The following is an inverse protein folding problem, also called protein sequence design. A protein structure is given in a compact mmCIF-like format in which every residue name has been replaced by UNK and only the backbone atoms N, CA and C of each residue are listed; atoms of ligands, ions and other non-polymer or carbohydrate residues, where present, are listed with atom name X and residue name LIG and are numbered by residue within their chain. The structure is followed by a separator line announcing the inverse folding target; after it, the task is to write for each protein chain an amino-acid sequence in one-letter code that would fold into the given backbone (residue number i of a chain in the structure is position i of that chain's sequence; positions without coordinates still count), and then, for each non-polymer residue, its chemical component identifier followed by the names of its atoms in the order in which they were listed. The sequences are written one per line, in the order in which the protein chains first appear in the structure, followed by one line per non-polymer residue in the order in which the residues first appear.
data_IF_373600788280
#
_entry.id   IF_373600788280
#
_cell.length_a   1.000
_cell.length_b   1.000
_cell.length_c   1.000
_cell.angle_alpha   90.00
_cell.angle_beta   90.00
_cell.angle_gamma   90.00
#
_symmetry.space_group_name_H-M   'P 1'
#
loop_
_entity.id
_entity.type
_entity.pdbx_description
1 polymer ?
#
# COMPACT_ATOMS: atom_id res chain seq x y z
N UNK A 1 -57.41 -53.83 -2.09
CA UNK A 1 -56.69 -52.37 -2.20
C UNK A 1 -55.25 -52.36 -2.00
N UNK A 2 -54.87 -51.95 -3.58
CA UNK A 2 -53.86 -52.22 -4.34
C UNK A 2 -52.81 -51.37 -2.80
N UNK A 3 -51.55 -51.81 -2.97
CA UNK A 3 -50.52 -51.34 -2.14
C UNK A 3 -49.66 -50.75 -3.47
N UNK A 4 -49.59 -49.45 -3.14
CA UNK A 4 -48.69 -48.73 -4.34
C UNK A 4 -46.97 -49.22 -3.93
N UNK A 5 -46.30 -49.56 -5.23
CA UNK A 5 -44.79 -49.76 -5.17
C UNK A 5 -44.11 -48.83 -5.62
N UNK A 6 -44.11 -47.97 -4.06
CA UNK A 6 -43.18 -46.24 -4.25
C UNK A 6 -41.80 -46.98 -4.75
N UNK A 7 -41.39 -46.96 -6.36
CA UNK A 7 -40.00 -47.50 -6.60
C UNK A 7 -38.51 -45.96 -6.51
N UNK A 8 -38.31 -46.54 -5.34
CA UNK A 8 -37.11 -45.70 -5.03
C UNK A 8 -36.34 -45.88 -6.11
N UNK A 9 -35.53 -44.73 -6.80
CA UNK A 9 -34.86 -44.45 -7.71
C UNK A 9 -33.81 -44.76 -7.56
N UNK A 10 -32.70 -45.82 -8.26
CA UNK A 10 -31.27 -46.50 -7.55
C UNK A 10 -30.56 -45.51 -7.07
N UNK A 11 -29.89 -46.16 -6.06
CA UNK A 11 -29.23 -46.09 -5.03
C UNK A 11 -28.26 -47.07 -6.30
N UNK A 12 -27.18 -46.10 -6.56
CA UNK A 12 -25.86 -46.65 -7.60
C UNK A 12 -24.61 -46.37 -6.22
N UNK A 13 -24.20 -47.26 -6.15
CA UNK A 13 -22.94 -46.99 -4.88
C UNK A 13 -22.27 -45.86 -5.89
N UNK A 14 -21.58 -45.29 -4.79
CA UNK A 14 -20.48 -43.94 -5.31
C UNK A 14 -19.24 -44.68 -6.50
N UNK A 15 -19.53 -44.56 -7.84
CA UNK A 15 -18.55 -45.28 -8.45
C UNK A 15 -16.94 -44.40 -7.84
N UNK A 16 -15.84 -44.90 -7.98
CA UNK A 16 -14.50 -44.07 -8.01
C UNK A 16 -14.21 -43.11 -8.46
N UNK A 17 -15.08 -42.87 -10.03
CA UNK A 17 -15.15 -41.93 -10.62
C UNK A 17 -15.87 -40.36 -10.20
N UNK A 18 -16.99 -40.91 -9.73
CA UNK A 18 -17.60 -39.68 -9.02
C UNK A 18 -17.24 -39.08 -7.50
N UNK A 19 -16.27 -40.02 -6.71
CA UNK A 19 -15.08 -39.64 -5.53
C UNK A 19 -14.37 -38.63 -6.16
N UNK A 20 -13.60 -39.28 -7.05
CA UNK A 20 -12.72 -37.99 -7.67
C UNK A 20 -13.34 -36.79 -7.73
N UNK A 21 -14.11 -36.57 -8.83
CA UNK A 21 -14.48 -35.75 -9.50
C UNK A 21 -15.74 -34.56 -8.04
N UNK A 22 -16.06 -35.55 -7.02
CA UNK A 22 -16.49 -34.88 -5.76
C UNK A 22 -15.32 -33.86 -4.77
N UNK A 23 -14.45 -35.06 -4.78
CA UNK A 23 -13.00 -34.40 -4.50
C UNK A 23 -12.65 -32.92 -4.90
N UNK A 24 -12.56 -33.27 -6.48
CA UNK A 24 -11.66 -32.11 -7.01
C UNK A 24 -12.74 -30.95 -6.57
N UNK A 25 -13.80 -31.42 -6.88
CA UNK A 25 -14.83 -30.09 -6.47
C UNK A 25 -14.56 -29.24 -5.80
N UNK A 26 -14.41 -30.20 -4.17
CA UNK A 26 -13.95 -29.40 -2.92
C UNK A 26 -12.65 -28.82 -2.81
N UNK A 27 -12.10 -29.50 -3.42
CA UNK A 27 -10.50 -28.95 -3.77
C UNK A 27 -10.53 -27.16 -3.92
N UNK A 28 -11.51 -27.34 -5.08
CA UNK A 28 -11.46 -25.92 -5.94
C UNK A 28 -12.82 -25.25 -5.40
N UNK A 29 -13.31 -25.54 -4.28
CA UNK A 29 -14.06 -24.61 -3.53
C UNK A 29 -13.24 -24.03 -2.91
N UNK A 30 -12.61 -24.80 -2.43
CA UNK A 30 -11.49 -24.08 -0.84
C UNK A 30 -10.62 -23.34 -1.32
N UNK A 31 -10.27 -23.75 -3.11
CA UNK A 31 -9.29 -22.75 -2.89
C UNK A 31 -9.88 -21.32 -3.61
N UNK A 32 -11.04 -21.64 -3.98
CA UNK A 32 -11.82 -20.18 -4.33
C UNK A 32 -12.10 -19.19 -3.32
N UNK A 33 -12.60 -20.29 -1.93
CA UNK A 33 -12.64 -19.67 -0.65
C UNK A 33 -11.61 -18.46 -0.53
N UNK A 34 -10.23 -19.24 -0.24
CA UNK A 34 -8.86 -18.59 0.26
C UNK A 34 -8.93 -17.50 -0.92
N UNK A 35 -9.24 -17.68 -2.01
CA UNK A 35 -8.70 -16.05 -3.05
C UNK A 35 -10.17 -15.13 -2.72
N UNK A 36 -11.42 -15.99 -2.13
CA UNK A 36 -12.19 -14.22 -1.79
C UNK A 36 -11.92 -13.60 -0.32
N UNK A 37 -11.32 -14.51 0.24
CA UNK A 37 -10.18 -14.17 1.42
C UNK A 37 -9.54 -13.38 1.45
N UNK A 38 -8.31 -13.52 0.68
CA UNK A 38 -7.21 -12.87 0.47
C UNK A 38 -7.98 -11.35 -0.30
N UNK A 39 -8.70 -11.84 -1.02
CA UNK A 39 -9.27 -9.89 -2.09
C UNK A 39 -10.40 -9.43 -0.85
N UNK A 40 -10.88 -10.12 -0.16
CA UNK A 40 -11.48 -9.14 0.97
C UNK A 40 -10.19 -8.50 1.79
N UNK A 41 -9.84 -9.61 2.69
CA UNK A 41 -8.56 -8.66 3.06
C UNK A 41 -7.69 -7.57 2.35
N UNK A 42 -7.41 -8.05 1.21
CA UNK A 42 -6.80 -6.90 0.29
C UNK A 42 -7.66 -5.61 -0.08
N UNK A 43 -8.95 -5.90 -0.06
CA UNK A 43 -9.80 -4.78 -0.23
C UNK A 43 -10.00 -3.58 0.70
N UNK A 44 -9.89 -4.51 2.04
CA UNK A 44 -9.96 -3.81 3.32
C UNK A 44 -8.71 -3.30 3.40
N UNK A 45 -7.29 -3.93 3.26
CA UNK A 45 -6.50 -2.77 2.78
C UNK A 45 -5.79 -1.80 1.95
N UNK A 46 -6.49 -2.41 0.75
CA UNK A 46 -6.46 -1.15 -0.14
C UNK A 46 -7.19 0.07 0.03
N UNK A 47 -8.05 -0.38 0.56
CA UNK A 47 -9.29 1.10 0.85
C UNK A 47 -8.90 2.17 2.50
N UNK A 48 -8.25 1.14 3.15
CA UNK A 48 -7.83 1.66 4.52
C UNK A 48 -6.61 2.46 4.16
N UNK A 49 -5.31 2.33 3.00
CA UNK A 49 -4.39 2.78 2.56
C UNK A 49 -4.90 3.98 1.59
N UNK A 50 -5.51 3.59 0.39
CA UNK A 50 -6.26 4.93 -0.11
C UNK A 50 -7.03 6.01 0.70
N UNK A 51 -7.64 6.06 2.09
CA UNK A 51 -8.23 6.47 2.75
C UNK A 51 -7.24 7.48 3.57
N UNK A 52 -6.09 6.62 3.80
CA UNK A 52 -4.61 7.25 4.70
C UNK A 52 -4.06 8.20 3.64
N UNK A 53 -3.70 7.57 2.57
CA UNK A 53 -3.01 8.06 1.36
C UNK A 53 -3.93 9.91 1.21
N UNK A 54 -5.44 9.72 1.05
CA UNK A 54 -6.46 10.59 0.79
C UNK A 54 -6.31 11.93 2.19
N UNK A 55 -6.43 11.37 3.36
CA UNK A 55 -5.82 11.96 4.15
C UNK A 55 -4.72 12.87 4.32
N UNK A 56 -3.95 12.27 4.25
CA UNK A 56 -2.39 13.23 4.32
C UNK A 56 -1.75 14.02 3.17
N UNK A 57 -3.03 13.43 1.79
CA UNK A 57 -2.67 14.47 0.90
C UNK A 57 -2.96 16.06 0.75
N UNK A 58 -4.83 15.71 1.76
CA UNK A 58 -5.60 17.08 2.43
C UNK A 58 -4.49 17.54 3.31
N UNK A 59 -4.00 16.51 4.12
CA UNK A 59 -3.05 17.21 5.71
C UNK A 59 -1.99 18.61 4.66
N UNK A 60 -1.18 17.53 3.88
CA UNK A 60 0.00 18.03 3.45
C UNK A 60 -0.30 19.40 2.27
N UNK A 61 -1.65 19.60 1.61
CA UNK A 61 -2.47 20.32 1.21
C UNK A 61 -2.38 21.56 1.84
N UNK A 62 -3.03 21.81 2.85
CA UNK A 62 -3.66 22.34 4.04
C UNK A 62 -2.01 23.32 5.06
N UNK A 63 -1.05 22.47 5.00
CA UNK A 63 -0.38 22.48 5.82
C UNK A 63 0.46 23.75 4.47
N UNK A 64 0.73 23.09 3.31
CA UNK A 64 1.15 24.14 2.41
C UNK A 64 0.42 25.36 2.53
N UNK A 65 -1.07 26.11 2.48
CA UNK A 65 -1.57 27.22 2.94
C UNK A 65 -1.34 27.48 3.85
N UNK A 66 -0.96 27.02 5.00
CA UNK A 66 -0.66 27.22 6.09
C UNK A 66 0.15 28.32 6.90
N UNK A 67 1.40 27.43 5.38
CA UNK A 67 2.78 27.76 5.24
C UNK A 67 2.84 29.26 4.41
N UNK A 68 2.35 29.26 3.52
CA UNK A 68 1.92 30.55 2.56
C UNK A 68 1.63 31.92 3.75
N UNK A 69 0.26 31.60 4.42
CA UNK A 69 -0.72 32.24 5.30
C UNK A 69 0.82 32.98 6.37
N UNK A 70 1.44 32.28 7.21
CA UNK A 70 2.56 32.47 8.57
C UNK A 70 3.94 32.81 7.33
N UNK A 71 3.95 32.91 6.14
CA UNK A 71 5.03 33.48 5.72
C UNK A 71 4.37 34.87 5.55
N UNK A 72 3.57 35.10 4.89
CA UNK A 72 2.71 36.48 4.95
C UNK A 72 2.79 37.19 6.30
N UNK A 73 2.24 36.53 7.52
CA UNK A 73 2.03 36.57 9.01
C UNK A 73 3.74 37.36 9.48
N UNK A 74 4.43 36.25 9.43
CA UNK A 74 5.93 36.49 9.75
C UNK A 74 6.57 38.08 9.04
N UNK A 75 6.36 37.63 7.39
CA UNK A 75 7.35 38.79 7.21
C UNK A 75 6.54 40.40 7.85
N UNK A 76 4.66 40.58 7.85
CA UNK A 76 4.28 41.44 8.32
C UNK A 76 4.56 41.75 10.10
N UNK A 77 4.69 40.65 10.58
CA UNK A 77 5.30 41.12 12.01
C UNK A 77 7.20 41.38 12.13
N UNK A 78 7.60 40.89 11.45
CA UNK A 78 9.20 42.14 11.15
C UNK A 78 9.16 43.04 10.79
N UNK A 79 7.71 43.10 9.43
CA UNK A 79 8.46 45.08 9.66
C UNK A 79 7.69 46.07 10.96
N UNK A 80 6.97 45.39 11.79
CA UNK A 80 6.36 46.28 12.85
C UNK A 80 7.72 46.71 13.65
N UNK A 81 8.81 45.91 13.65
CA UNK A 81 10.08 46.48 14.06
C UNK A 81 10.52 47.81 13.40
N UNK A 82 9.42 48.40 12.43
CA UNK A 82 10.28 49.24 11.30
C UNK A 82 11.16 48.99 10.01
N UNK A 83 11.68 47.57 10.40
CA UNK A 83 11.89 47.49 8.97
C UNK A 83 11.36 47.25 7.64
N UNK A 84 11.93 47.82 6.20
CA UNK A 84 11.45 47.88 5.09
C UNK A 84 10.45 46.32 4.49
N UNK A 85 9.32 46.73 4.25
CA UNK A 85 8.38 45.16 3.97
C UNK A 85 9.37 44.17 2.93
N UNK A 86 9.81 45.05 2.15
CA UNK A 86 10.81 44.15 0.91
C UNK A 86 12.00 42.92 1.69
N UNK A 87 12.47 44.11 2.64
CA UNK A 87 13.23 43.25 3.64
C UNK A 87 12.84 42.26 4.06
N UNK A 88 11.70 42.39 5.17
CA UNK A 88 10.89 41.81 5.84
C UNK A 88 10.87 40.31 5.19
N UNK A 89 10.19 40.30 3.98
CA UNK A 89 9.86 39.30 3.28
C UNK A 89 11.49 38.18 2.73
N UNK A 90 12.18 39.09 2.17
CA UNK A 90 13.56 38.71 2.32
C UNK A 90 14.05 37.95 3.56
N UNK A 91 13.88 38.48 4.33
CA UNK A 91 14.37 37.26 5.92
C UNK A 91 13.48 36.68 5.71
N UNK A 92 12.28 36.22 5.66
CA UNK A 92 11.79 35.09 5.72
C UNK A 92 11.46 33.62 4.26
N UNK A 93 12.03 34.66 3.33
CA UNK A 93 12.79 33.63 2.09
C UNK A 93 13.98 32.85 2.48
N UNK A 94 14.48 34.17 2.84
CA UNK A 94 16.06 33.53 3.56
C UNK A 94 16.35 32.19 4.51
N UNK A 95 15.02 32.57 5.41
CA UNK A 95 15.02 31.35 6.26
C UNK A 95 14.41 29.76 5.65
N UNK A 96 13.57 30.17 4.75
CA UNK A 96 13.12 29.17 4.22
C UNK A 96 13.96 28.10 3.34
N UNK A 97 15.09 29.33 2.31
CA UNK A 97 16.27 28.48 1.68
C UNK A 97 17.03 27.93 2.55
N UNK A 98 17.93 28.53 3.79
CA UNK A 98 18.06 28.03 4.85
C UNK A 98 17.66 26.34 5.55
N UNK A 99 16.22 26.61 5.99
CA UNK A 99 15.62 25.50 6.00
C UNK A 99 15.68 23.87 4.64
N UNK A 100 15.32 24.94 3.55
CA UNK A 100 15.63 23.59 2.59
C UNK A 100 16.87 22.78 2.33
N UNK A 101 17.64 23.89 2.50
CA UNK A 101 19.34 23.37 2.48
C UNK A 101 19.60 22.58 3.31
N UNK A 102 19.30 22.80 4.84
CA UNK A 102 19.36 22.01 5.95
C UNK A 102 18.61 20.70 5.72
N UNK A 103 17.03 20.77 5.08
CA UNK A 103 16.07 19.19 5.18
C UNK A 103 16.89 18.67 3.94
N UNK A 104 17.55 18.88 2.84
CA UNK A 104 17.96 18.53 1.76
C UNK A 104 19.19 17.67 2.13
N UNK A 105 20.21 18.62 2.66
CA UNK A 105 21.16 17.99 2.83
C UNK A 105 21.28 17.41 4.20
N UNK A 106 20.41 16.49 4.96
CA UNK A 106 20.35 15.83 5.95
C UNK A 106 19.76 14.58 5.04
N UNK A 107 18.95 14.54 4.23
CA UNK A 107 17.48 13.73 3.13
C UNK A 107 18.96 13.37 2.67
N UNK A 108 20.22 14.06 1.87
CA UNK A 108 21.02 13.40 1.31
C UNK A 108 22.22 12.20 1.80
N UNK A 109 22.40 12.88 3.01
CA UNK A 109 23.15 12.02 4.10
C UNK A 109 22.48 10.79 4.58
N UNK A 110 20.92 10.98 4.53
CA UNK A 110 20.06 9.74 4.98
C UNK A 110 20.05 8.34 3.58
N UNK A 111 19.94 9.27 2.44
CA UNK A 111 19.53 8.30 1.52
C UNK A 111 21.12 7.25 1.24
N UNK A 112 22.23 8.29 1.33
CA UNK A 112 23.89 7.56 1.10
C UNK A 112 24.23 6.84 1.64
N UNK A 113 23.18 6.55 3.18
CA UNK A 113 23.75 5.44 4.23
C UNK A 113 22.72 4.22 3.81
N UNK A 114 21.34 4.22 2.91
CA UNK A 114 21.11 2.83 2.61
C UNK A 114 21.39 2.04 1.36
N UNK A 115 22.09 1.24 2.48
CA UNK A 115 22.81 0.20 1.68
C UNK A 115 21.13 -0.71 0.58
N UNK A 116 21.69 -1.17 -0.68
CA UNK A 116 20.84 -1.85 -1.43
C UNK A 116 20.74 -3.45 -0.45
N UNK A 117 19.34 -4.05 -0.60
CA UNK A 117 19.39 -5.07 0.16
C UNK A 117 19.99 -6.28 -0.31
N UNK A 118 21.11 -6.65 -0.07
CA UNK A 118 22.30 -7.30 -0.47
C UNK A 118 21.30 -9.21 -0.59
N UNK A 119 20.77 -9.25 0.69
CA UNK A 119 20.19 -10.84 0.63
C UNK A 119 18.99 -10.96 0.10
N UNK A 120 18.26 -9.92 -0.57
CA UNK A 120 17.04 -10.27 -0.83
C UNK A 120 17.48 -10.21 -2.46
N UNK A 121 18.79 -9.36 -3.03
CA UNK A 121 18.94 -9.32 -3.91
C UNK A 121 19.81 -10.54 -4.37
N UNK A 122 20.41 -11.19 -3.44
CA UNK A 122 21.17 -12.34 -3.41
C UNK A 122 19.98 -13.71 -3.83
N UNK A 123 19.17 -13.67 -2.59
CA UNK A 123 17.82 -14.90 -3.10
C UNK A 123 16.94 -14.76 -4.13
N UNK A 124 17.09 -13.35 -4.81
CA UNK A 124 16.18 -13.53 -5.91
C UNK A 124 17.07 -13.72 -7.21
N UNK A 125 18.35 -13.96 -7.13
CA UNK A 125 19.53 -14.48 -8.24
C UNK A 125 19.22 -16.03 -7.94
N UNK A 126 19.08 -16.25 -7.07
CA UNK A 126 19.04 -17.90 -6.56
C UNK A 126 17.46 -18.95 -7.26
N UNK A 127 16.44 -18.07 -7.13
CA UNK A 127 15.28 -18.35 -8.38
C UNK A 127 15.50 -18.93 -9.67
N UNK A 128 16.25 -18.03 -10.19
CA UNK A 128 16.17 -18.68 -11.80
C UNK A 128 17.45 -19.22 -11.91
N UNK A 129 18.25 -19.66 -10.91
CA UNK A 129 19.17 -21.06 -11.00
C UNK A 129 18.59 -22.39 -10.12
N UNK A 130 17.75 -22.14 -9.41
CA UNK A 130 16.88 -23.37 -9.14
C UNK A 130 15.83 -23.85 -10.44
N UNK A 131 15.29 -23.15 -11.21
CA UNK A 131 14.75 -23.33 -12.47
C UNK A 131 15.27 -24.09 -13.59
N UNK A 132 16.63 -23.33 -13.59
CA UNK A 132 17.22 -23.86 -14.82
C UNK A 132 18.11 -25.37 -14.68
N UNK A 133 17.85 -26.09 -13.64
CA UNK A 133 18.64 -27.23 -13.74
C UNK A 133 17.75 -28.36 -12.89
N UNK A 134 16.89 -28.96 -14.05
CA UNK A 134 16.68 -30.05 -14.16
C UNK A 134 15.99 -30.05 -15.67
N UNK A 135 17.01 -30.49 -16.57
CA UNK A 135 17.46 -31.07 -17.82
C UNK A 135 18.64 -31.86 -17.92
#
# INVERSE_FOLDING_TARGET
MAVDIVKSPGGEDPTIGKLVVDATRDISELVNKEITLAKQELKVSMTNAGVGVGLFAAAAFLLVLAVIMLSVSAAYFIHWTGLGLQWSFLIVFGFYVLLAALLGFIGVLKVKKVKAPEKAIAQGKEIPRALKGQR
#
